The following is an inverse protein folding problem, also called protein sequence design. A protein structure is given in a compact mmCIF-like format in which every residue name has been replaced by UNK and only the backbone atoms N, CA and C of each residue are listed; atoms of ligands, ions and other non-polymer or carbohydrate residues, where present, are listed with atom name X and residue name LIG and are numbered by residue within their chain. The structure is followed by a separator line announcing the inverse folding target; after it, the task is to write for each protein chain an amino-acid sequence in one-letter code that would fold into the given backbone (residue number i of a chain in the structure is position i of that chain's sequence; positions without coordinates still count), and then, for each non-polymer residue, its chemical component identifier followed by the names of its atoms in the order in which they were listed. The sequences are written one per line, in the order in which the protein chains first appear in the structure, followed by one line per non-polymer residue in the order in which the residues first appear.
data_IF_529483452366
#
_entry.id   IF_529483452366
#
_cell.length_a   1.000
_cell.length_b   1.000
_cell.length_c   1.000
_cell.angle_alpha   90.00
_cell.angle_beta   90.00
_cell.angle_gamma   90.00
#
_symmetry.space_group_name_H-M   'P 1'
#
loop_
_entity.id
_entity.type
_entity.pdbx_description
1 polymer ?
#
# COMPACT_ATOMS: atom_id res chain seq x y z
N UNK A 1 3.63 -11.16 -20.93
CA UNK A 1 3.51 -9.98 -19.45
C UNK A 1 2.79 -10.24 -18.62
N UNK A 2 3.61 -10.42 -17.22
CA UNK A 2 2.39 -10.98 -16.19
C UNK A 2 1.18 -10.04 -15.62
N UNK A 3 0.14 -10.92 -15.72
CA UNK A 3 -1.16 -10.33 -15.32
C UNK A 3 -1.26 -9.83 -13.53
N UNK A 4 -2.03 -8.72 -13.61
CA UNK A 4 -2.47 -8.67 -12.06
C UNK A 4 -2.73 -9.56 -11.38
N UNK A 5 -3.34 -10.68 -11.15
CA UNK A 5 -3.53 -11.39 -10.49
C UNK A 5 -2.08 -12.20 -9.89
N UNK A 6 -1.49 -12.65 -11.07
CA UNK A 6 0.13 -12.81 -10.92
C UNK A 6 0.77 -12.39 -10.03
N UNK A 7 1.03 -10.76 -10.42
CA UNK A 7 1.73 -9.95 -9.46
C UNK A 7 1.28 -10.00 -8.17
N UNK A 8 -0.49 -10.28 -7.95
CA UNK A 8 -0.81 -10.31 -6.66
C UNK A 8 -0.33 -11.27 -5.64
N UNK A 9 0.10 -12.56 -6.25
CA UNK A 9 0.50 -13.88 -5.95
C UNK A 9 1.88 -13.47 -5.64
N UNK A 10 2.51 -12.97 -6.16
CA UNK A 10 3.94 -12.49 -6.43
C UNK A 10 4.54 -11.34 -5.03
N UNK A 11 3.62 -10.79 -4.86
CA UNK A 11 3.34 -10.12 -3.76
C UNK A 11 2.88 -10.31 -2.50
N UNK A 12 2.48 -11.50 -2.17
CA UNK A 12 2.14 -11.64 -1.14
C UNK A 12 2.93 -13.05 -0.63
N UNK A 13 3.98 -13.64 -1.75
CA UNK A 13 4.90 -15.05 -1.13
C UNK A 13 5.96 -13.88 -0.84
N UNK A 14 6.18 -12.30 -0.90
CA UNK A 14 7.49 -12.05 -1.40
C UNK A 14 7.92 -11.93 0.23
N UNK A 15 8.84 -12.04 0.75
CA UNK A 15 9.62 -12.22 1.72
C UNK A 15 11.01 -11.83 2.02
N UNK A 16 11.12 -11.12 1.08
CA UNK A 16 12.93 -10.44 1.25
C UNK A 16 13.21 -9.72 1.63
N UNK A 17 12.48 -8.55 2.47
CA UNK A 17 13.00 -7.64 3.35
C UNK A 17 13.07 -8.41 4.52
N UNK A 18 12.31 -9.17 5.10
CA UNK A 18 12.64 -10.27 6.26
C UNK A 18 13.56 -11.26 6.26
N UNK A 19 13.73 -11.63 5.19
CA UNK A 19 15.05 -12.39 4.72
C UNK A 19 16.26 -11.93 5.53
N UNK A 20 16.25 -10.90 4.58
CA UNK A 20 17.37 -9.76 4.53
C UNK A 20 17.89 -9.22 6.39
N UNK A 21 16.49 -9.44 6.99
CA UNK A 21 16.95 -9.20 8.72
C UNK A 21 16.18 -7.70 8.66
N UNK A 22 14.97 -7.51 8.04
CA UNK A 22 14.44 -6.18 8.64
C UNK A 22 13.61 -6.07 9.64
N UNK A 23 12.85 -5.22 10.28
CA UNK A 23 12.32 -5.58 11.21
C UNK A 23 10.48 -5.16 10.10
N UNK A 24 10.38 -5.92 9.52
CA UNK A 24 9.32 -6.21 8.50
C UNK A 24 8.28 -7.45 9.04
N UNK A 25 6.86 -7.03 9.10
CA UNK A 25 6.41 -8.07 9.01
C UNK A 25 5.16 -7.97 8.08
N UNK A 26 5.19 -9.44 7.09
CA UNK A 26 4.68 -9.80 5.61
C UNK A 26 3.63 -10.14 6.60
N UNK A 27 2.30 -10.30 5.44
CA UNK A 27 2.39 -10.07 4.10
C UNK A 27 2.25 -8.99 3.17
N UNK A 28 2.32 -8.35 2.09
CA UNK A 28 1.91 -6.80 1.77
C UNK A 28 0.27 -7.17 1.82
N UNK A 29 0.08 -5.84 2.06
CA UNK A 29 -1.28 -5.80 2.30
C UNK A 29 -1.86 -4.33 0.77
N UNK A 30 -2.71 -4.62 0.16
CA UNK A 30 -2.85 -3.50 -1.02
C UNK A 30 -4.43 -4.37 -1.25
N UNK A 31 -5.23 -3.90 -2.15
CA UNK A 31 -6.05 -4.07 -2.48
C UNK A 31 -6.65 -3.28 -3.92
N UNK A 32 -7.45 -4.04 -5.00
CA UNK A 32 -7.94 -3.70 -5.89
C UNK A 32 -7.87 -4.36 -7.15
N UNK A 33 -8.64 -3.96 -8.31
CA UNK A 33 -8.80 -4.64 -9.65
C UNK A 33 -7.95 -3.96 -10.55
N UNK A 34 -8.03 -4.38 -11.73
CA UNK A 34 -7.37 -3.96 -13.00
C UNK A 34 -7.89 -2.54 -13.84
N UNK A 35 -9.27 -2.99 -13.45
CA UNK A 35 -10.03 -1.64 -14.15
C UNK A 35 -9.88 -0.21 -13.56
N UNK A 36 -9.44 -0.36 -12.08
CA UNK A 36 -9.20 1.19 -11.12
C UNK A 36 -8.73 2.19 -12.31
N UNK A 37 -9.70 3.43 -11.89
CA UNK A 37 -9.38 4.12 -12.97
C UNK A 37 -8.23 5.16 -11.62
N UNK A 38 -8.58 5.05 -10.70
CA UNK A 38 -7.84 5.84 -9.50
C UNK A 38 -7.01 4.65 -8.45
N UNK A 39 -5.50 5.00 -8.26
CA UNK A 39 -5.26 4.77 -7.08
C UNK A 39 -3.99 5.44 -6.17
N UNK A 40 -4.39 4.79 -4.79
CA UNK A 40 -4.38 5.42 -3.91
C UNK A 40 -2.88 4.80 -3.89
N UNK A 41 -1.85 5.72 -3.26
CA UNK A 41 -0.34 5.02 -3.04
C UNK A 41 0.09 5.96 -1.61
N UNK A 42 0.35 5.17 -0.51
CA UNK A 42 0.60 5.17 1.06
C UNK A 42 2.16 4.91 1.53
N UNK A 43 2.73 5.23 2.32
CA UNK A 43 4.19 5.16 2.58
C UNK A 43 3.86 3.42 2.56
N UNK A 44 3.18 2.70 3.38
CA UNK A 44 3.50 1.56 4.39
C UNK A 44 2.19 1.38 5.16
N UNK A 45 1.90 -0.17 5.46
CA UNK A 45 1.06 -0.82 5.86
C UNK A 45 1.58 -0.53 7.34
N UNK A 46 0.12 0.01 8.52
CA UNK A 46 0.45 -0.52 9.58
C UNK A 46 -0.21 -1.44 10.49
N UNK A 47 0.07 -1.52 11.73
CA UNK A 47 -0.28 -2.96 12.35
C UNK A 47 -1.74 -3.22 12.08
N UNK A 48 -2.67 -2.29 12.09
CA UNK A 48 -4.34 -2.54 11.86
C UNK A 48 -4.50 -3.16 10.58
N UNK A 49 -3.81 -2.92 9.71
CA UNK A 49 -4.06 -3.33 7.90
C UNK A 49 -3.43 -4.34 8.16
N UNK A 50 -2.18 -5.10 8.67
CA UNK A 50 -2.26 -6.39 8.52
C UNK A 50 -2.79 -6.93 9.29
N UNK A 51 -3.47 -6.57 10.39
CA UNK A 51 -4.81 -7.44 11.10
C UNK A 51 -5.58 -7.73 10.12
N UNK A 52 -6.29 -6.92 10.00
CA UNK A 52 -7.18 -6.95 8.89
C UNK A 52 -7.34 -7.15 7.75
N UNK A 53 -6.44 -7.18 7.11
CA UNK A 53 -5.52 -7.38 5.49
C UNK A 53 -6.17 -6.34 4.74
N UNK A 54 -6.53 -5.16 5.02
CA UNK A 54 -7.31 -4.35 4.37
C UNK A 54 -6.58 -2.57 4.14
N UNK A 55 -6.33 -2.26 3.20
CA UNK A 55 -5.03 -1.01 3.14
C UNK A 55 -5.66 0.05 3.88
N UNK A 56 -5.15 1.38 4.54
CA UNK A 56 -6.09 2.24 4.61
C UNK A 56 -7.26 2.10 5.78
N UNK A 57 -6.67 1.14 7.19
CA UNK A 57 -8.09 0.58 7.63
C UNK A 57 -7.67 1.76 9.46
N UNK A 58 -6.93 2.14 9.49
CA UNK A 58 -6.85 2.72 10.85
C UNK A 58 -6.81 4.11 10.43
N UNK A 59 -6.81 4.95 11.86
CA UNK A 59 -7.09 6.38 11.64
C UNK A 59 -6.60 7.30 10.56
N UNK A 60 -5.61 7.36 10.10
CA UNK A 60 -4.77 7.81 8.93
C UNK A 60 -5.68 7.91 7.77
N UNK A 61 -6.54 6.35 7.51
CA UNK A 61 -7.28 6.16 6.75
C UNK A 61 -8.48 6.56 6.70
N UNK A 62 -9.02 6.64 7.85
CA UNK A 62 -10.36 7.40 8.59
C UNK A 62 -10.56 8.63 7.89
N UNK A 63 -9.43 9.31 8.33
CA UNK A 63 -9.45 10.92 8.02
C UNK A 63 -8.76 11.13 6.62
N UNK A 64 -7.96 10.20 5.68
CA UNK A 64 -8.16 10.45 3.99
C UNK A 64 -9.63 10.19 3.73
N UNK A 65 -10.32 9.01 4.32
CA UNK A 65 -11.79 8.61 3.58
C UNK A 65 -13.00 9.88 3.90
N UNK A 66 -12.98 10.55 4.58
CA UNK A 66 -13.16 11.56 5.61
C UNK A 66 -13.43 12.89 4.43
N UNK A 67 -11.90 12.88 4.13
CA UNK A 67 -11.78 14.17 2.61
C UNK A 67 -12.30 13.54 1.66
N UNK A 68 -11.86 12.24 1.16
CA UNK A 68 -12.41 11.82 -0.03
C UNK A 68 -13.98 12.06 0.04
N UNK A 69 -14.51 11.77 1.57
CA UNK A 69 -16.28 11.88 0.94
C UNK A 69 -16.33 13.49 0.92
N UNK A 70 -15.53 14.39 1.17
CA UNK A 70 -16.60 15.71 1.37
C UNK A 70 -15.96 15.90 -0.65
N UNK A 71 -15.29 15.72 -0.58
CA UNK A 71 -15.06 15.73 -2.62
C UNK A 71 -15.88 14.59 -3.21
N UNK A 72 -16.75 13.64 -2.62
CA UNK A 72 -17.80 13.25 -3.76
C UNK A 72 -17.84 11.82 -3.91
N UNK A 73 -16.49 11.03 -3.17
CA UNK A 73 -16.36 10.13 -2.83
C UNK A 73 -16.93 9.37 -1.77
N UNK A 74 -17.88 7.96 -2.36
CA UNK A 74 -17.86 7.68 -1.01
C UNK A 74 -17.26 5.98 -0.71
N UNK A 75 -16.90 5.66 0.70
CA UNK A 75 -15.61 4.89 0.86
C UNK A 75 -15.61 3.39 0.56
N UNK A 76 -16.61 3.14 0.66
CA UNK A 76 -17.46 1.61 0.40
C UNK A 76 -17.08 1.24 -1.30
N UNK A 77 -17.41 2.80 -2.00
CA UNK A 77 -17.60 2.49 -3.83
C UNK A 77 -16.20 2.61 -3.95
N UNK A 78 -15.55 3.55 -3.44
CA UNK A 78 -13.99 3.81 -3.95
C UNK A 78 -12.90 2.57 -3.37
N UNK A 79 -13.73 1.62 -2.41
CA UNK A 79 -12.53 0.24 -2.33
C UNK A 79 -13.09 -0.80 -3.19
N UNK A 80 -14.58 -0.17 -3.15
CA UNK A 80 -14.97 -1.57 -4.27
C UNK A 80 -14.27 -1.46 -5.96
N UNK A 81 -13.76 0.02 -6.18
CA UNK A 81 -13.33 -0.16 -7.93
C UNK A 81 -12.23 0.37 -7.95
N UNK A 82 -11.64 1.14 -7.00
CA UNK A 82 -10.58 1.30 -7.14
C UNK A 82 -9.44 0.76 -6.45
N UNK A 83 -7.47 1.49 -6.60
CA UNK A 83 -6.68 0.37 -6.01
C UNK A 83 -6.01 1.20 -5.24
N UNK A 84 -5.28 0.10 -4.07
CA UNK A 84 -4.64 1.19 -3.09
C UNK A 84 -3.53 -0.29 -2.68
N UNK A 85 -2.63 0.74 -2.54
CA UNK A 85 -1.57 0.10 -2.48
C UNK A 85 -0.21 1.42 -1.40
N UNK A 86 1.18 0.78 -1.37
CA UNK A 86 1.94 1.67 -1.04
C UNK A 86 3.02 1.45 -1.57
N UNK A 87 4.00 2.50 -0.85
CA UNK A 87 5.43 2.34 -1.69
C UNK A 87 6.22 1.20 -1.14
N UNK A 88 6.12 0.76 0.31
CA UNK A 88 6.66 -0.94 0.83
C UNK A 88 4.72 -1.52 0.59
N UNK A 89 4.96 -2.74 0.81
CA UNK A 89 3.79 -3.33 1.13
C UNK A 89 3.30 -3.84 2.11
N UNK A 90 4.45 -4.36 2.55
CA UNK A 90 4.26 -5.00 4.06
C UNK A 90 4.63 -4.01 5.98
N UNK A 91 4.29 -4.35 6.80
CA UNK A 91 4.30 -3.42 7.57
C UNK A 91 6.00 -2.98 8.06
N UNK A 92 6.34 -1.85 8.03
CA UNK A 92 7.67 -2.00 9.03
C UNK A 92 7.89 -2.40 10.35
N UNK A 93 6.67 -2.57 11.11
CA UNK A 93 7.26 -2.03 12.42
C UNK A 93 7.11 -0.93 13.16
N UNK A 94 7.28 -0.95 14.41
CA UNK A 94 7.30 0.70 14.79
C UNK A 94 8.63 1.33 15.21
N UNK A 95 8.66 2.51 15.25
CA UNK A 95 9.99 3.16 15.12
C UNK A 95 10.61 2.95 16.75
N UNK A 96 12.27 3.35 16.55
CA UNK A 96 12.79 3.07 17.96
C UNK A 96 12.25 3.78 19.01
N UNK A 97 11.55 5.23 18.64
CA UNK A 97 11.72 5.98 20.21
C UNK A 97 10.20 5.29 20.31
N UNK A 98 9.93 4.19 19.59
CA UNK A 98 8.24 3.53 20.20
C UNK A 98 6.62 4.68 19.60
N UNK A 99 7.46 5.49 18.97
CA UNK A 99 6.40 6.80 18.55
C UNK A 99 5.98 6.55 17.22
N UNK A 100 4.96 6.04 17.08
CA UNK A 100 4.42 5.74 15.16
C UNK A 100 5.30 4.48 14.42
N UNK A 101 5.20 4.37 13.57
CA UNK A 101 5.21 3.34 12.52
C UNK A 101 7.13 3.92 12.17
N UNK A 102 8.08 2.64 11.61
CA UNK A 102 8.95 2.79 11.44
C UNK A 102 9.44 3.42 9.78
N UNK A 103 9.55 4.47 9.30
CA UNK A 103 9.89 4.57 8.18
C UNK A 103 10.61 3.38 7.56
N UNK A 104 10.26 2.97 6.37
CA UNK A 104 11.32 1.65 5.57
C UNK A 104 12.68 2.37 4.93
N UNK A 105 13.82 1.41 5.45
CA UNK A 105 14.83 2.22 4.95
C UNK A 105 14.58 2.20 2.58
N UNK A 106 15.43 3.01 2.39
CA UNK A 106 15.80 3.30 0.98
C UNK A 106 16.24 1.53 0.74
N UNK A 107 16.61 0.64 1.36
CA UNK A 107 16.60 -0.70 0.90
C UNK A 107 15.68 -1.40 0.47
N UNK A 108 14.69 -1.30 1.75
CA UNK A 108 13.37 -1.69 1.69
C UNK A 108 12.46 -1.42 0.22
N UNK A 109 12.70 -0.37 0.29
CA UNK A 109 11.77 0.79 -0.76
C UNK A 109 12.26 0.14 -2.11
N UNK A 110 13.73 0.43 -2.21
CA UNK A 110 14.37 -0.55 -3.51
C UNK A 110 13.88 -1.83 -3.93
N UNK A 111 13.66 -2.35 -3.04
CA UNK A 111 13.29 -3.71 -3.08
C UNK A 111 11.90 -4.00 -3.73
N UNK A 112 11.03 -3.36 -2.86
CA UNK A 112 9.94 -2.86 -3.28
C UNK A 112 9.21 -2.31 -4.43
N UNK A 113 10.01 -1.58 -5.24
CA UNK A 113 9.57 -0.71 -6.21
C UNK A 113 9.11 -1.21 -7.22
N UNK A 114 9.81 -2.48 -7.73
CA UNK A 114 9.57 -3.05 -9.02
C UNK A 114 8.12 -3.64 -8.74
N UNK A 115 7.43 -3.56 -7.56
CA UNK A 115 6.19 -4.08 -7.48
C UNK A 115 5.14 -3.03 -7.76
N UNK A 116 5.34 -1.72 -7.39
CA UNK A 116 4.68 -0.47 -7.36
C UNK A 116 4.88 -0.07 -8.64
N UNK A 117 5.85 0.01 -9.52
CA UNK A 117 6.54 0.07 -10.68
C UNK A 117 5.33 -0.69 -11.63
N UNK A 118 5.19 -2.22 -11.63
CA UNK A 118 4.51 -3.04 -12.39
C UNK A 118 2.32 -2.95 -11.88
N UNK A 119 2.70 -2.71 -10.72
CA UNK A 119 1.01 -1.86 -10.28
C UNK A 119 0.93 -1.18 -11.28
N UNK A 120 1.54 -0.05 -11.10
CA UNK A 120 1.11 0.67 -12.13
C UNK A 120 0.78 0.98 -13.98
N UNK A 121 1.62 0.32 -13.96
CA UNK A 121 1.73 -0.19 -15.71
C UNK A 121 0.67 -1.02 -16.07
N UNK A 122 0.22 -2.23 -14.65
CA UNK A 122 -0.84 -2.72 -15.03
C UNK A 122 -2.09 -2.71 -15.12
N UNK A 123 -1.83 -1.61 -14.34
CA UNK A 123 -3.58 -0.41 -14.09
C UNK A 123 -3.52 0.70 -14.53
N UNK A 124 -2.13 1.08 -14.84
CA UNK A 124 -2.87 2.34 -15.77
C UNK A 124 -3.63 3.35 -15.70
N UNK A 125 -3.77 3.93 -14.06
CA UNK A 125 -5.18 4.59 -13.45
C UNK A 125 -4.43 5.90 -14.26
N UNK A 126 -5.93 6.42 -14.41
CA UNK A 126 -6.15 8.18 -14.89
C UNK A 126 -5.32 8.78 -13.92
N UNK A 127 -5.52 8.57 -12.47
CA UNK A 127 -5.48 9.49 -11.26
C UNK A 127 -4.60 8.60 -10.40
N UNK A 128 -3.81 9.22 -9.68
CA UNK A 128 -2.78 9.04 -8.49
C UNK A 128 -2.82 9.53 -7.36
N UNK A 129 -3.22 9.45 -6.36
CA UNK A 129 -3.31 9.99 -5.10
C UNK A 129 -2.25 9.45 -4.23
N UNK A 130 -1.52 10.80 -4.08
CA UNK A 130 -0.09 10.01 -3.03
C UNK A 130 -0.18 10.61 -1.97
N UNK A 131 -0.46 9.56 -0.80
CA UNK A 131 -0.41 10.08 0.77
C UNK A 131 0.68 9.98 1.19
N UNK A 132 1.40 11.31 2.00
CA UNK A 132 2.73 12.01 2.56
C UNK A 132 3.74 12.03 1.71
N UNK A 133 4.95 12.12 2.15
CA UNK A 133 6.26 12.72 1.65
C UNK A 133 6.89 11.76 0.63
N UNK A 134 6.88 10.16 1.22
CA UNK A 134 7.44 9.07 0.97
C UNK A 134 6.84 8.85 -0.63
N UNK A 135 5.88 8.65 -0.63
CA UNK A 135 5.16 8.53 -1.65
C UNK A 135 5.20 9.93 -2.64
N UNK A 136 5.29 10.60 -2.64
CA UNK A 136 5.76 11.94 -3.45
C UNK A 136 6.55 11.80 -3.98
#
# INVERSE_FOLDING_TARGET
MASLPQLHAEMLTCRRCAQAGYDITPPAIFRGQAQAQVMLIGQAPGVTEVEARRPFNAGSGRRLFQWLSEAGWDEDEFRARHYMTAVTKCYPGKASNGKGDRVPSKAEQQWCRPFLEREIALINPRLMILVGGLAI
#
